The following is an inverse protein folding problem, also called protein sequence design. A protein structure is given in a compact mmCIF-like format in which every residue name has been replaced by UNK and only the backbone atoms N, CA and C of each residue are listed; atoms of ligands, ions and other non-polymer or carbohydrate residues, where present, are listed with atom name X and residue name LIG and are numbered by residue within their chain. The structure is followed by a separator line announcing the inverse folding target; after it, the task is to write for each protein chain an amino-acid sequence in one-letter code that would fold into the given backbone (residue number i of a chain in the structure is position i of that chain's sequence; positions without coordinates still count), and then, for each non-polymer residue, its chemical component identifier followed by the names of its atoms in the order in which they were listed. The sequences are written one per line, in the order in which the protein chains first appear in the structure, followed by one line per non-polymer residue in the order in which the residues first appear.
data_IF_374948984486
#
_entry.id   IF_374948984486
#
_cell.length_a   1.000
_cell.length_b   1.000
_cell.length_c   1.000
_cell.angle_alpha   90.00
_cell.angle_beta   90.00
_cell.angle_gamma   90.00
#
_symmetry.space_group_name_H-M   'P 1'
#
loop_
_entity.id
_entity.type
_entity.pdbx_description
1 polymer ?
#
# COMPACT_ATOMS: atom_id res chain seq x y z
N UNK A 1 -47.50 -46.05 -45.34
CA UNK A 1 -46.80 -45.77 -43.80
C UNK A 1 -47.28 -44.21 -44.04
N UNK A 2 -48.68 -43.58 -43.44
CA UNK A 2 -48.65 -42.38 -43.45
C UNK A 2 -48.36 -41.72 -42.04
N UNK A 3 -47.47 -40.35 -41.75
CA UNK A 3 -47.01 -40.12 -40.80
C UNK A 3 -48.24 -39.67 -40.21
N UNK A 4 -48.29 -40.10 -38.69
CA UNK A 4 -49.59 -39.57 -38.24
C UNK A 4 -49.37 -37.78 -37.54
N UNK A 5 -50.24 -37.31 -37.98
CA UNK A 5 -50.44 -35.53 -37.62
C UNK A 5 -50.07 -35.48 -36.37
N UNK A 6 -50.32 -36.36 -35.55
CA UNK A 6 -49.72 -35.86 -34.09
C UNK A 6 -48.05 -36.00 -33.54
N UNK A 7 -47.76 -36.99 -34.47
CA UNK A 7 -46.34 -36.89 -34.05
C UNK A 7 -45.64 -35.61 -34.99
N UNK A 8 -46.28 -35.41 -35.72
CA UNK A 8 -45.67 -33.64 -36.43
C UNK A 8 -45.70 -32.65 -35.17
N UNK A 9 -47.15 -32.49 -34.98
CA UNK A 9 -47.37 -31.68 -33.74
C UNK A 9 -46.55 -31.57 -32.56
N UNK A 10 -46.03 -32.91 -32.26
CA UNK A 10 -44.94 -32.89 -31.30
C UNK A 10 -43.69 -32.59 -31.78
N UNK A 11 -43.44 -32.64 -32.76
CA UNK A 11 -41.84 -32.23 -33.26
C UNK A 11 -41.81 -30.53 -33.41
N UNK A 12 -42.75 -30.13 -33.61
CA UNK A 12 -43.04 -28.83 -33.61
C UNK A 12 -43.48 -27.94 -32.20
N UNK A 13 -44.00 -28.79 -31.66
CA UNK A 13 -43.69 -28.12 -29.62
C UNK A 13 -42.34 -28.08 -29.13
N UNK A 14 -41.79 -28.92 -29.47
CA UNK A 14 -40.03 -29.39 -29.15
C UNK A 14 -38.90 -28.24 -29.94
N UNK A 15 -39.53 -27.83 -31.15
CA UNK A 15 -38.46 -27.48 -31.84
C UNK A 15 -38.77 -25.47 -31.68
N UNK A 16 -39.75 -25.30 -30.64
CA UNK A 16 -40.53 -24.20 -30.46
C UNK A 16 -39.88 -23.63 -29.26
N UNK A 17 -38.88 -24.18 -27.99
CA UNK A 17 -38.96 -24.27 -26.74
C UNK A 17 -37.48 -24.03 -26.97
N UNK A 18 -36.53 -24.11 -27.86
CA UNK A 18 -34.55 -24.06 -27.48
C UNK A 18 -34.46 -23.14 -27.75
N UNK A 19 -35.19 -21.80 -28.48
CA UNK A 19 -35.20 -20.07 -28.55
C UNK A 19 -34.84 -19.27 -27.78
N UNK A 20 -34.19 -19.44 -26.57
CA UNK A 20 -34.69 -18.67 -25.42
C UNK A 20 -32.80 -18.53 -24.80
N UNK A 21 -31.68 -18.91 -25.25
CA UNK A 21 -30.41 -18.82 -25.04
C UNK A 21 -29.46 -17.73 -25.86
N UNK A 22 -30.33 -16.83 -26.34
CA UNK A 22 -29.27 -15.63 -26.95
C UNK A 22 -28.49 -14.90 -25.96
N UNK A 23 -27.16 -15.00 -25.06
CA UNK A 23 -26.62 -14.33 -24.93
C UNK A 23 -26.81 -13.22 -25.73
N UNK A 24 -26.94 -11.73 -24.75
CA UNK A 24 -26.40 -10.67 -25.57
C UNK A 24 -24.89 -10.26 -25.30
N UNK A 25 -24.27 -10.87 -26.34
CA UNK A 25 -22.87 -9.75 -26.71
C UNK A 25 -23.22 -8.36 -26.63
N UNK A 26 -22.71 -7.51 -25.31
CA UNK A 26 -22.72 -6.51 -25.57
C UNK A 26 -20.74 -5.94 -26.28
N UNK A 27 -20.95 -5.17 -26.66
CA UNK A 27 -19.76 -5.22 -27.76
C UNK A 27 -18.82 -3.88 -26.93
N UNK A 28 -17.53 -4.85 -27.12
CA UNK A 28 -16.54 -4.39 -26.13
C UNK A 28 -16.09 -3.11 -26.56
N UNK A 29 -16.49 -1.77 -26.32
CA UNK A 29 -16.30 -0.23 -26.84
C UNK A 29 -15.79 -0.18 -25.64
N UNK A 30 -14.73 0.63 -25.28
CA UNK A 30 -14.08 1.56 -24.16
C UNK A 30 -14.57 1.18 -22.21
N UNK A 31 -13.41 0.33 -22.26
CA UNK A 31 -12.81 0.55 -20.87
C UNK A 31 -11.30 0.54 -20.43
N UNK A 32 -10.60 1.65 -21.02
CA UNK A 32 -9.33 1.28 -20.65
C UNK A 32 -9.52 1.00 -19.20
N UNK A 33 -8.51 -0.05 -18.81
CA UNK A 33 -8.56 -0.21 -17.36
C UNK A 33 -7.78 0.61 -16.60
N UNK A 34 -8.38 1.70 -16.25
CA UNK A 34 -7.54 2.44 -15.39
C UNK A 34 -7.32 1.59 -13.55
N UNK A 35 -6.28 1.89 -13.51
CA UNK A 35 -6.12 0.48 -12.64
C UNK A 35 -6.71 0.01 -11.28
N UNK A 36 -7.86 -0.94 -11.18
CA UNK A 36 -8.55 -1.70 -10.34
C UNK A 36 -7.55 -3.08 -10.06
N UNK A 37 -6.98 -2.45 -9.23
CA UNK A 37 -6.02 -3.69 -8.28
C UNK A 37 -7.23 -4.60 -8.00
N UNK A 38 -7.70 -5.99 -8.86
CA UNK A 38 -8.37 -6.83 -8.32
C UNK A 38 -8.13 -7.35 -6.91
N UNK A 39 -8.28 -7.33 -5.70
CA UNK A 39 -7.39 -7.88 -4.53
C UNK A 39 -7.17 -9.69 -4.45
N UNK A 40 -6.61 -10.16 -5.20
CA UNK A 40 -6.01 -11.47 -4.87
C UNK A 40 -5.83 -11.73 -3.28
N UNK A 41 -6.73 -12.89 -3.02
CA UNK A 41 -6.74 -13.27 -1.65
C UNK A 41 -5.31 -13.96 -1.00
N UNK A 42 -4.41 -13.89 -1.74
CA UNK A 42 -3.19 -14.61 -1.37
C UNK A 42 -2.00 -13.31 -1.75
N UNK A 43 -1.67 -12.33 -1.61
CA UNK A 43 -0.50 -11.42 -2.50
C UNK A 43 0.39 -11.89 -1.78
N UNK A 44 1.25 -12.66 -2.24
CA UNK A 44 2.32 -12.98 -2.03
C UNK A 44 3.57 -11.41 -2.06
N UNK A 45 3.86 -10.93 -0.60
CA UNK A 45 4.40 -10.33 -0.65
C UNK A 45 5.63 -10.55 -0.41
N UNK A 46 6.78 -9.74 -0.17
CA UNK A 46 8.22 -10.12 0.05
C UNK A 46 8.14 -9.82 1.79
N UNK A 47 9.05 -10.52 2.24
CA UNK A 47 9.29 -10.52 3.09
C UNK A 47 10.02 -9.08 4.23
N UNK A 48 9.93 -8.48 4.82
CA UNK A 48 9.96 -7.36 5.75
C UNK A 48 11.76 -7.29 5.70
N UNK A 49 12.75 -6.57 5.34
CA UNK A 49 13.89 -6.66 5.43
C UNK A 49 14.01 -6.14 7.10
N UNK A 50 13.44 -5.35 8.10
CA UNK A 50 13.67 -5.03 9.04
C UNK A 50 12.61 -5.84 10.29
N UNK A 51 13.44 -6.25 11.22
CA UNK A 51 12.82 -7.39 12.25
C UNK A 51 11.94 -6.15 13.35
N UNK A 52 10.75 -6.32 13.52
CA UNK A 52 9.79 -5.16 14.67
C UNK A 52 9.64 -6.51 15.67
N UNK A 53 10.75 -7.66 15.46
CA UNK A 53 9.63 -8.68 16.87
C UNK A 53 10.94 -7.65 18.05
N UNK A 54 11.93 -7.18 18.17
CA UNK A 54 12.69 -6.56 19.09
C UNK A 54 12.63 -5.23 19.54
N UNK A 55 11.72 -4.62 18.71
CA UNK A 55 11.47 -2.99 19.23
C UNK A 55 10.97 -3.05 20.72
N UNK A 56 11.00 -1.62 21.06
CA UNK A 56 10.38 -1.55 22.07
C UNK A 56 8.52 -1.11 22.60
N UNK A 57 7.89 -1.48 22.51
CA UNK A 57 6.49 -1.74 22.23
C UNK A 57 5.82 -0.37 23.65
N UNK A 58 6.43 -0.07 24.38
CA UNK A 58 6.36 0.17 25.82
C UNK A 58 5.46 1.63 25.28
N UNK A 59 6.35 2.81 24.24
CA UNK A 59 5.38 3.74 24.19
C UNK A 59 3.81 3.88 23.19
N UNK A 60 3.37 2.57 23.09
CA UNK A 60 2.37 2.59 22.37
C UNK A 60 1.56 1.40 23.94
N UNK A 61 2.44 0.75 24.42
CA UNK A 61 1.49 -0.01 25.77
C UNK A 61 1.37 0.66 26.61
N UNK A 62 1.61 1.89 27.08
CA UNK A 62 1.90 2.32 28.18
C UNK A 62 0.88 3.62 28.21
N UNK A 63 0.42 3.95 26.97
CA UNK A 63 -0.63 5.02 26.43
C UNK A 63 -1.89 4.75 25.74
N UNK A 64 -1.67 3.73 24.80
CA UNK A 64 -2.56 3.01 24.10
C UNK A 64 -3.29 1.84 25.47
N UNK A 65 -4.48 2.48 26.41
CA UNK A 65 -5.20 0.81 27.05
C UNK A 65 -6.62 1.00 27.00
N UNK A 66 -7.21 -0.34 26.77
CA UNK A 66 -8.69 -0.83 26.90
C UNK A 66 -9.05 -0.40 28.07
N UNK A 67 -10.42 -0.28 28.28
CA UNK A 67 -11.26 -1.27 27.15
C UNK A 67 -11.88 -0.12 26.21
N UNK A 68 -11.42 1.59 26.26
CA UNK A 68 -12.04 2.11 25.18
C UNK A 68 -11.29 2.87 24.24
N UNK A 69 -9.95 2.51 24.29
CA UNK A 69 -8.53 3.28 23.97
C UNK A 69 -8.87 4.54 22.94
N UNK A 70 -8.55 4.99 23.87
CA UNK A 70 -9.09 6.92 23.08
C UNK A 70 -8.03 6.76 22.16
N UNK A 71 -8.61 7.23 20.76
CA UNK A 71 -8.26 7.54 19.88
C UNK A 71 -6.76 8.65 19.90
N UNK A 72 -6.98 9.91 20.87
CA UNK A 72 -5.80 10.88 20.42
C UNK A 72 -4.48 10.19 21.33
N UNK A 73 -5.21 9.54 22.52
CA UNK A 73 -3.40 8.44 22.99
C UNK A 73 -3.06 7.47 22.00
N UNK A 74 -4.46 6.99 21.66
CA UNK A 74 -3.57 5.42 20.90
C UNK A 74 -2.89 6.29 19.37
N UNK A 75 -3.24 6.77 18.50
CA UNK A 75 -2.96 7.87 17.25
C UNK A 75 -1.79 8.35 17.18
N UNK A 76 -1.77 8.72 18.64
CA UNK A 76 -0.38 9.61 19.20
C UNK A 76 0.81 8.80 19.28
N UNK A 77 0.93 7.43 20.21
CA UNK A 77 1.36 6.65 20.55
C UNK A 77 1.75 5.74 19.46
N UNK A 78 0.97 5.75 18.50
CA UNK A 78 0.86 4.86 17.26
C UNK A 78 1.57 5.59 16.34
N UNK A 79 1.93 6.68 15.92
CA UNK A 79 2.78 7.72 15.47
C UNK A 79 3.86 8.23 15.36
N UNK A 80 4.20 8.09 17.00
CA UNK A 80 5.35 8.24 17.78
C UNK A 80 6.66 6.97 17.47
N UNK A 81 5.51 5.40 17.09
CA UNK A 81 6.25 4.12 17.43
C UNK A 81 6.55 4.25 15.88
N UNK A 82 5.43 4.24 15.22
CA UNK A 82 6.00 3.51 13.72
C UNK A 82 6.53 4.94 12.31
N UNK A 83 6.53 6.41 13.51
CA UNK A 83 6.94 6.97 11.71
C UNK A 83 8.55 7.07 11.74
N UNK A 84 9.59 6.36 12.51
CA UNK A 84 10.59 5.91 12.65
C UNK A 84 10.62 5.35 10.96
N UNK A 85 9.86 4.46 10.54
CA UNK A 85 10.09 3.15 9.97
C UNK A 85 8.80 3.57 8.77
N UNK A 86 8.31 4.59 8.89
CA UNK A 86 7.72 4.97 7.67
C UNK A 86 7.67 4.59 6.21
N UNK A 87 9.10 4.24 5.51
CA UNK A 87 9.60 3.93 4.68
C UNK A 87 9.31 2.66 4.45
N UNK A 88 9.96 2.23 5.14
CA UNK A 88 9.61 0.37 5.41
C UNK A 88 7.89 -0.19 5.11
N UNK A 89 7.05 0.54 5.99
CA UNK A 89 5.69 0.37 6.68
C UNK A 89 5.01 0.93 4.57
N UNK A 90 5.03 2.16 4.55
CA UNK A 90 4.72 2.52 2.97
C UNK A 90 5.12 1.93 2.14
N UNK A 91 5.83 0.99 1.78
CA UNK A 91 6.20 0.07 0.88
C UNK A 91 5.04 -1.15 0.80
N UNK A 92 4.21 -1.04 -0.06
CA UNK A 92 2.93 -1.76 -0.39
C UNK A 92 3.49 -3.48 -0.95
N UNK A 93 4.50 -3.48 -1.45
CA UNK A 93 5.09 -4.68 -2.01
C UNK A 93 5.89 -5.53 -0.96
N UNK A 94 5.98 -5.31 0.42
CA UNK A 94 6.57 -6.08 1.23
C UNK A 94 5.54 -6.10 2.23
N UNK A 95 5.67 -7.18 3.45
CA UNK A 95 4.59 -7.44 4.67
C UNK A 95 5.15 -6.89 5.73
N UNK A 96 5.90 -5.72 5.53
CA UNK A 96 6.92 -5.17 6.62
C UNK A 96 5.17 -4.89 7.79
N UNK A 97 4.21 -4.03 7.26
CA UNK A 97 3.32 -3.04 8.22
C UNK A 97 2.66 -4.15 8.30
N UNK A 98 2.12 -5.45 7.73
CA UNK A 98 1.56 -6.48 8.44
C UNK A 98 1.78 -7.01 9.87
N UNK A 99 3.40 -7.41 9.39
CA UNK A 99 4.17 -7.88 10.20
C UNK A 99 4.46 -6.53 12.13
N UNK A 100 4.42 -5.65 11.70
CA UNK A 100 4.55 -4.38 12.57
C UNK A 100 3.15 -4.88 13.10
N UNK A 101 2.08 -4.64 12.63
CA UNK A 101 0.83 -4.57 13.53
C UNK A 101 0.58 -5.69 14.16
N UNK A 102 0.82 -7.22 13.67
CA UNK A 102 1.02 -8.35 14.27
C UNK A 102 2.22 -8.15 15.35
N UNK A 103 2.86 -7.96 15.93
CA UNK A 103 3.33 -7.55 17.11
C UNK A 103 3.03 -6.39 18.02
N UNK A 104 2.78 -5.25 17.35
CA UNK A 104 2.04 -4.33 18.40
C UNK A 104 0.50 -4.90 18.73
N UNK A 105 -0.12 -5.93 17.95
CA UNK A 105 -1.37 -6.51 18.45
C UNK A 105 -0.78 -7.81 19.66
N UNK A 106 -0.06 -8.76 19.76
CA UNK A 106 0.41 -9.37 20.31
C UNK A 106 1.04 -8.87 21.84
N UNK A 107 1.71 -7.65 21.45
CA UNK A 107 2.60 -7.45 22.75
C UNK A 107 1.23 -6.39 23.71
N UNK A 108 0.55 -5.68 22.49
CA UNK A 108 -0.42 -4.72 23.40
C UNK A 108 -1.92 -5.59 23.72
N UNK A 109 -2.21 -6.76 23.33
CA UNK A 109 -3.64 -7.19 23.15
C UNK A 109 -4.33 -6.85 22.49
N UNK A 110 -4.11 -5.98 21.62
CA UNK A 110 -4.72 -5.04 20.60
C UNK A 110 -5.85 -5.98 19.80
N UNK A 111 -7.53 -5.83 19.52
CA UNK A 111 -7.81 -5.89 18.53
C UNK A 111 -7.75 -5.99 17.28
N UNK A 112 -7.92 -6.74 16.41
CA UNK A 112 -7.45 -6.18 14.57
C UNK A 112 -8.20 -5.21 14.64
N UNK A 113 -7.18 -4.64 13.49
CA UNK A 113 -7.85 -3.10 13.19
C UNK A 113 -8.32 -1.80 14.02
N UNK A 114 -7.82 -1.39 15.60
CA UNK A 114 -8.04 -0.88 16.39
C UNK A 114 -7.35 0.84 15.36
N UNK A 115 -6.05 0.39 15.41
CA UNK A 115 -5.17 1.45 14.69
C UNK A 115 -5.98 1.59 13.48
N UNK A 116 -6.57 0.94 12.99
CA UNK A 116 -7.21 1.65 11.89
C UNK A 116 -8.42 1.99 11.65
N UNK A 117 -9.04 1.95 12.83
CA UNK A 117 -10.49 2.41 13.00
C UNK A 117 -10.60 3.63 13.90
N UNK A 118 -9.27 3.88 15.03
CA UNK A 118 -8.65 4.97 16.04
C UNK A 118 -8.78 5.99 15.17
N UNK A 119 -7.71 5.58 14.06
CA UNK A 119 -6.44 6.92 13.43
C UNK A 119 -6.71 6.61 12.09
N UNK A 120 -8.00 7.88 11.92
CA UNK A 120 -7.98 8.32 10.63
C UNK A 120 -7.20 9.78 10.43
N UNK A 121 -6.61 9.80 9.51
CA UNK A 121 -5.76 11.13 8.96
C UNK A 121 -6.60 11.41 7.68
N UNK A 122 -5.74 12.21 7.24
CA UNK A 122 -6.17 12.94 5.99
C UNK A 122 -6.42 11.74 4.55
N UNK A 123 -6.63 12.99 3.63
CA UNK A 123 -6.53 12.43 2.20
C UNK A 123 -5.03 11.26 2.21
N UNK A 124 -4.07 11.53 2.67
CA UNK A 124 -2.87 11.37 2.47
C UNK A 124 -2.23 10.05 3.30
N UNK A 125 -3.21 9.74 4.06
CA UNK A 125 -3.32 8.86 5.44
C UNK A 125 -2.57 9.45 6.72
N UNK A 126 -2.14 8.88 7.28
CA UNK A 126 -1.64 9.45 8.58
C UNK A 126 -0.33 9.86 8.57
N UNK A 127 -0.26 11.42 8.77
CA UNK A 127 0.66 12.36 8.13
C UNK A 127 1.74 11.70 9.50
N UNK A 128 3.36 11.93 9.68
CA UNK A 128 4.03 11.65 10.67
C UNK A 128 4.62 13.48 11.00
N UNK A 129 4.48 13.36 12.11
CA UNK A 129 5.24 14.88 13.32
C UNK A 129 6.56 14.99 12.11
N UNK A 130 6.83 16.10 11.84
CA UNK A 130 8.53 16.34 11.34
C UNK A 130 9.09 16.05 12.48
N UNK A 131 10.15 14.95 12.05
CA UNK A 131 11.40 14.73 13.60
C UNK A 131 12.14 15.89 14.08
N UNK A 132 11.58 15.74 15.38
CA UNK A 132 12.14 16.64 16.15
C UNK A 132 12.95 16.09 16.77
N UNK A 133 14.39 15.24 15.64
CA UNK A 133 15.49 15.18 15.85
C UNK A 133 17.00 16.61 16.01
N UNK A 134 17.68 16.21 17.17
CA UNK A 134 19.13 17.40 16.99
C UNK A 134 19.68 17.06 15.63
N UNK A 135 19.30 16.09 15.14
CA UNK A 135 20.23 15.48 13.72
C UNK A 135 19.56 15.81 12.46
N UNK A 136 19.14 16.52 11.90
CA UNK A 136 19.01 17.26 10.82
C UNK A 136 19.45 18.80 10.75
N UNK A 137 20.66 18.93 11.12
CA UNK A 137 21.85 20.13 10.71
C UNK A 137 21.52 19.89 8.81
N UNK A 138 20.74 20.21 8.73
CA UNK A 138 20.95 21.36 6.66
C UNK A 138 22.43 21.19 7.03
N UNK A 139 23.16 20.06 6.18
CA UNK A 139 24.28 20.36 5.85
C UNK A 139 23.97 21.95 5.11
N UNK A 140 24.76 22.71 5.12
CA UNK A 140 25.03 23.96 4.16
C UNK A 140 25.35 23.68 2.90
N UNK A 141 25.07 23.68 1.62
CA UNK A 141 24.82 23.46 0.15
C UNK A 141 26.17 24.28 -0.15
N UNK A 142 26.60 25.38 0.33
CA UNK A 142 27.40 26.40 0.05
C UNK A 142 28.82 25.97 -0.16
N UNK A 143 29.57 24.70 0.61
CA UNK A 143 31.11 24.56 0.69
C UNK A 143 31.32 23.48 -0.50
N UNK A 144 29.98 23.25 -1.03
CA UNK A 144 30.57 21.95 -2.55
C UNK A 144 30.65 22.35 -3.81
N UNK A 145 29.85 23.81 -3.50
CA UNK A 145 29.94 24.69 -5.01
C UNK A 145 30.95 24.99 -5.37
N UNK A 146 32.03 25.25 -4.59
CA UNK A 146 33.26 25.76 -4.36
C UNK A 146 34.22 25.03 -4.94
N UNK A 147 34.06 24.04 -4.91
CA UNK A 147 35.58 22.98 -4.80
C UNK A 147 35.04 22.22 -6.21
N UNK A 148 33.54 21.85 -6.72
CA UNK A 148 33.32 21.71 -8.04
C UNK A 148 33.81 22.92 -8.91
N UNK A 149 33.64 24.05 -9.03
CA UNK A 149 34.23 25.10 -9.82
C UNK A 149 35.88 25.33 -9.79
N UNK A 150 36.65 25.16 -8.82
CA UNK A 150 37.61 24.58 -8.92
C UNK A 150 38.92 23.56 -9.78
N UNK A 151 37.84 22.53 -9.33
CA UNK A 151 38.11 21.07 -10.23
C UNK A 151 37.77 21.57 -11.65
N UNK A 152 37.08 22.03 -11.98
CA UNK A 152 36.51 21.99 -13.92
C UNK A 152 37.48 23.27 -13.94
N UNK A 153 37.91 24.39 -13.52
CA UNK A 153 39.06 25.47 -13.64
C UNK A 153 40.08 24.68 -13.84
N UNK A 154 40.90 24.05 -13.09
CA UNK A 154 42.02 23.12 -12.59
C UNK A 154 42.71 21.98 -14.63
N UNK A 155 41.10 21.19 -14.55
CA UNK A 155 41.38 20.48 -15.85
C UNK A 155 41.38 21.09 -17.04
N UNK A 156 40.49 22.53 -17.31
CA UNK A 156 40.60 23.36 -18.35
C UNK A 156 41.89 23.93 -19.00
N UNK A 157 42.61 23.99 -17.96
CA UNK A 157 43.67 25.22 -17.42
C UNK A 157 44.49 23.66 -18.41
N UNK A 158 45.02 22.67 -17.71
CA UNK A 158 45.79 21.62 -17.66
C UNK A 158 45.49 21.24 -19.59
N UNK A 159 44.21 21.07 -20.40
CA UNK A 159 44.13 20.99 -21.60
C UNK A 159 44.44 22.13 -22.68
N UNK A 160 44.47 22.93 -22.45
CA UNK A 160 45.36 24.64 -22.94
C UNK A 160 46.50 24.21 -22.71
N UNK A 161 47.14 23.92 -22.08
CA UNK A 161 48.90 23.84 -22.32
C UNK A 161 49.12 22.06 -22.99
N UNK A 162 48.15 21.24 -23.22
CA UNK A 162 48.57 20.37 -23.99
C UNK A 162 48.29 20.22 -25.39
N UNK A 163 47.59 21.38 -25.98
CA UNK A 163 47.35 21.83 -27.23
C UNK A 163 47.83 22.93 -27.58
#
# INVERSE_FOLDING_TARGET
MGIDRSVFSWMLLFVGLSGLASCSFVSDDVLKPHGSTGRSLLQAKKSCSMSFEFLNYTIITSKCKGPQYPASLCCSAFLEFACPYADYLNDATTDCASSMFSYINLNGRYPPGLFASECQGEKEGLACPPSSSPDAADAPHSAQSLIIALIASMCAILVAILF
#
